data_IF_565597504425
#
_entry.id   IF_565597504425
#
_cell.length_a   1.000
_cell.length_b   1.000
_cell.length_c   1.000
_cell.angle_alpha   90.00
_cell.angle_beta   90.00
_cell.angle_gamma   90.00
#
_symmetry.space_group_name_H-M   'P 1'
#
loop_
_entity.id
_entity.type
_entity.pdbx_description
1 polymer ?
#
# COMPACT_ATOMS: atom_id res chain seq x y z
N UNK A 1 26.57 0.11 34.71
CA UNK A 1 25.63 -0.09 34.91
C UNK A 1 24.38 0.44 34.35
N UNK A 2 24.69 0.32 32.57
CA UNK A 2 23.84 0.92 32.27
C UNK A 2 22.57 0.36 31.78
N UNK A 3 21.21 0.45 32.78
CA UNK A 3 20.23 -0.12 32.56
C UNK A 3 19.52 0.18 30.99
N UNK A 4 18.80 -0.67 30.37
CA UNK A 4 17.79 -0.29 29.20
C UNK A 4 16.38 -0.09 30.04
N UNK A 5 16.02 0.73 29.79
CA UNK A 5 14.62 1.12 29.87
C UNK A 5 14.04 0.04 29.12
N UNK A 6 13.08 -0.84 30.13
CA UNK A 6 12.34 -1.25 28.76
C UNK A 6 11.40 -0.30 28.47
N UNK A 7 10.86 -0.78 27.19
CA UNK A 7 9.82 0.20 25.96
C UNK A 7 8.57 -0.35 26.69
N UNK A 8 8.77 0.92 27.67
CA UNK A 8 7.37 1.29 27.98
C UNK A 8 6.69 2.01 26.74
N UNK A 9 5.65 1.67 26.57
CA UNK A 9 4.63 2.10 25.35
C UNK A 9 4.42 3.32 25.91
N UNK A 10 5.57 3.76 24.57
CA UNK A 10 5.04 5.33 24.43
C UNK A 10 3.82 5.34 23.78
N UNK A 11 2.61 6.00 24.72
CA UNK A 11 1.27 6.61 23.78
C UNK A 11 1.34 7.28 22.52
N UNK A 12 2.03 8.08 22.47
CA UNK A 12 2.51 9.22 21.24
C UNK A 12 2.88 8.09 19.86
N UNK A 13 4.22 7.52 20.31
CA UNK A 13 4.54 6.17 19.36
C UNK A 13 3.09 5.48 18.49
N UNK A 14 2.32 4.94 19.83
CA UNK A 14 1.19 3.78 19.51
C UNK A 14 0.37 4.84 19.19
N UNK A 15 0.18 6.44 18.91
CA UNK A 15 -0.77 6.60 18.18
C UNK A 15 -0.17 7.28 16.85
N UNK A 16 0.97 7.65 17.04
CA UNK A 16 1.27 8.25 15.65
C UNK A 16 1.71 7.02 14.79
N UNK A 17 1.81 5.47 14.73
CA UNK A 17 1.75 4.08 14.49
C UNK A 17 0.54 3.63 13.22
N UNK A 18 -0.36 3.88 14.37
CA UNK A 18 -1.89 3.54 14.39
C UNK A 18 -2.26 4.60 13.15
N UNK A 19 -2.15 5.73 13.32
CA UNK A 19 -2.56 6.94 11.94
C UNK A 19 -2.06 6.80 11.31
N UNK A 20 -0.94 6.55 10.72
CA UNK A 20 0.24 5.86 9.65
C UNK A 20 -0.70 4.71 8.97
N UNK A 21 -0.77 3.39 9.61
CA UNK A 21 -1.16 2.31 9.63
C UNK A 21 -3.11 2.45 8.79
N UNK A 22 -3.70 3.28 9.61
CA UNK A 22 -4.77 3.85 9.11
C UNK A 22 -5.06 4.34 7.92
N UNK A 23 -4.28 5.46 7.76
CA UNK A 23 -3.63 6.04 6.32
C UNK A 23 -3.20 5.32 5.36
N UNK A 24 -2.59 4.41 5.18
CA UNK A 24 -1.84 3.18 4.57
C UNK A 24 -3.16 2.55 3.63
N UNK A 25 -3.67 2.28 5.22
CA UNK A 25 -4.86 0.87 4.71
C UNK A 25 -6.53 1.75 3.71
N UNK A 26 -6.18 2.78 3.99
CA UNK A 26 -7.52 3.61 3.45
C UNK A 26 -7.23 4.05 2.30
N UNK A 27 -5.22 4.63 1.60
CA UNK A 27 -4.96 4.56 0.58
C UNK A 27 -4.81 3.30 -0.59
N UNK A 28 -5.07 1.99 0.33
CA UNK A 28 -5.08 0.60 -0.20
C UNK A 28 -6.57 0.52 -0.71
N UNK A 29 -7.43 1.12 0.14
CA UNK A 29 -8.93 0.86 -0.28
C UNK A 29 -9.10 1.24 -1.27
N UNK A 30 -8.87 2.65 -1.53
CA UNK A 30 -9.34 3.92 -2.26
C UNK A 30 -8.83 3.29 -3.86
N UNK A 31 -7.34 2.44 -3.60
CA UNK A 31 -6.52 2.49 -4.48
C UNK A 31 -7.32 0.63 -5.51
N UNK A 32 -7.73 0.10 -4.64
CA UNK A 32 -8.09 -1.07 -5.12
C UNK A 32 -9.58 -0.53 -5.90
N UNK A 33 -10.38 0.39 -4.80
CA UNK A 33 -11.85 0.66 -5.66
C UNK A 33 -11.53 1.44 -6.77
N UNK A 34 -10.51 2.13 -7.31
CA UNK A 34 -10.64 2.65 -8.45
C UNK A 34 -10.32 1.06 -9.48
N UNK A 35 -9.15 0.74 -9.10
CA UNK A 35 -8.65 -0.49 -9.90
C UNK A 35 -9.59 -1.13 -10.04
N UNK A 36 -10.64 -1.17 -9.64
CA UNK A 36 -11.65 -2.51 -9.85
C UNK A 36 -12.74 -1.85 -10.70
N UNK A 37 -12.78 -0.83 -10.94
CA UNK A 37 -13.61 -0.16 -12.15
C UNK A 37 -13.20 -0.52 -13.46
N UNK A 38 -11.82 -0.49 -13.46
CA UNK A 38 -10.90 -0.89 -15.08
C UNK A 38 -11.51 -1.80 -16.18
N UNK A 39 -12.28 -2.81 -15.53
CA UNK A 39 -12.92 -3.73 -16.29
C UNK A 39 -14.33 -3.21 -16.83
N UNK A 40 -15.06 -2.71 -16.58
CA UNK A 40 -16.39 -2.17 -16.43
C UNK A 40 -16.05 -1.09 -17.45
N UNK A 41 -14.92 -0.30 -17.42
CA UNK A 41 -14.54 0.80 -18.25
C UNK A 41 -13.95 0.15 -19.53
N UNK A 42 -13.73 -0.56 -19.15
CA UNK A 42 -13.22 -1.65 -20.89
C UNK A 42 -14.23 -2.14 -21.68
N UNK A 43 -15.05 -2.93 -21.15
CA UNK A 43 -15.88 -3.40 -21.39
C UNK A 43 -17.17 -2.70 -22.11
N UNK A 44 -17.06 -1.37 -21.48
CA UNK A 44 -17.93 -0.12 -22.22
C UNK A 44 -17.21 0.58 -22.94
N UNK A 45 -16.41 0.38 -23.24
CA UNK A 45 -15.38 1.31 -24.00
C UNK A 45 -15.58 2.87 -23.62
N UNK A 46 -15.19 2.90 -22.34
CA UNK A 46 -15.36 4.32 -21.51
C UNK A 46 -14.38 4.40 -21.50
N UNK A 47 -13.31 5.08 -22.33
CA UNK A 47 -11.97 5.35 -22.48
C UNK A 47 -11.79 6.79 -21.97
N UNK A 48 -12.43 7.64 -22.06
CA UNK A 48 -12.12 9.04 -21.45
C UNK A 48 -12.55 8.63 -19.93
N UNK A 49 -13.49 8.03 -19.51
CA UNK A 49 -13.39 7.16 -18.20
C UNK A 49 -12.18 6.85 -17.57
N UNK A 50 -11.75 5.85 -18.30
CA UNK A 50 -10.38 4.85 -17.81
C UNK A 50 -9.18 5.92 -17.52
N UNK A 51 -9.18 6.79 -18.26
CA UNK A 51 -8.12 8.15 -18.19
C UNK A 51 -8.31 8.77 -16.97
N UNK A 52 -8.96 8.78 -16.50
CA UNK A 52 -9.53 9.68 -15.27
C UNK A 52 -9.12 9.31 -14.17
N UNK A 53 -9.66 7.85 -14.33
CA UNK A 53 -9.55 6.67 -13.37
C UNK A 53 -7.90 6.82 -12.95
N UNK A 54 -7.37 6.53 -14.07
CA UNK A 54 -5.90 6.36 -14.07
C UNK A 54 -5.36 7.99 -13.20
N UNK A 55 -5.51 9.26 -13.77
CA UNK A 55 -5.07 9.98 -13.32
C UNK A 55 -5.67 10.48 -11.81
N UNK A 56 -6.74 9.71 -11.48
CA UNK A 56 -7.17 9.49 -9.83
C UNK A 56 -6.36 8.96 -9.03
N UNK A 57 -6.00 7.51 -9.66
CA UNK A 57 -4.82 6.94 -9.31
C UNK A 57 -3.29 6.79 -8.92
N UNK A 58 -3.12 7.85 -9.53
CA UNK A 58 -2.03 8.71 -9.57
C UNK A 58 -2.00 9.78 -8.68
N UNK A 59 -2.57 10.58 -8.62
CA UNK A 59 -2.84 11.55 -7.42
C UNK A 59 -3.66 10.95 -5.49
N UNK A 60 -4.05 10.11 -6.09
CA UNK A 60 -4.61 9.20 -4.74
C UNK A 60 -3.20 9.42 -3.40
N UNK A 61 -2.10 8.81 -4.09
CA UNK A 61 -1.32 8.89 -3.15
C UNK A 61 -0.96 10.14 -2.34
N UNK A 62 -0.53 11.06 -2.94
CA UNK A 62 -0.31 12.29 -2.37
C UNK A 62 -1.58 12.97 -1.47
N UNK A 63 -2.86 13.20 -2.14
CA UNK A 63 -4.29 12.56 -1.05
C UNK A 63 -3.77 12.15 0.15
N UNK A 64 -4.11 10.84 -0.30
CA UNK A 64 -4.00 10.17 1.43
C UNK A 64 -2.47 10.19 2.65
N UNK A 65 -1.28 10.68 1.67
CA UNK A 65 -0.50 11.11 2.59
C UNK A 65 -0.93 12.61 3.49
N UNK A 66 -1.68 13.32 2.69
CA UNK A 66 -1.85 14.74 3.04
C UNK A 66 -2.79 14.92 4.34
N UNK A 67 -4.05 13.84 4.02
CA UNK A 67 -5.40 13.41 5.02
C UNK A 67 -4.38 12.56 5.99
N UNK A 68 -3.58 11.92 6.27
CA UNK A 68 -2.61 11.19 7.49
C UNK A 68 -1.72 11.89 7.94
N UNK A 69 -1.83 12.95 7.64
CA UNK A 69 -0.31 13.94 7.99
C UNK A 69 -1.32 15.05 8.76
N UNK A 70 -2.81 15.13 8.06
CA UNK A 70 -3.54 15.79 8.76
C UNK A 70 -3.86 15.05 10.80
N UNK A 71 -4.17 14.03 9.72
CA UNK A 71 -4.76 13.31 11.17
C UNK A 71 -3.97 13.05 12.10
N UNK A 72 -2.35 12.63 11.80
CA UNK A 72 -1.51 13.07 13.17
C UNK A 72 -1.12 14.41 13.82
N UNK A 73 -1.24 15.10 13.21
CA UNK A 73 -1.58 16.61 14.23
C UNK A 73 -2.75 16.73 14.76
N UNK A 74 -3.60 16.25 14.21
CA UNK A 74 -4.96 16.59 15.39
C UNK A 74 -4.62 15.68 16.35
N UNK A 75 -4.26 14.55 16.35
CA UNK A 75 -3.62 13.69 17.35
C UNK A 75 -2.40 13.63 18.34
N UNK A 76 -1.32 14.21 17.77
CA UNK A 76 -0.31 14.86 18.64
C UNK A 76 0.20 16.21 18.48
N UNK A 77 -0.49 16.61 17.64
CA UNK A 77 -0.15 18.40 17.72
C UNK A 77 0.64 18.36 16.53
N UNK A 78 0.56 19.92 16.39
CA UNK A 78 1.32 20.48 14.50
C UNK A 78 2.89 20.66 14.86
N UNK A 79 3.87 19.59 16.03
CA UNK A 79 5.35 19.65 15.89
C UNK A 79 5.84 18.43 15.78
N UNK A 80 7.00 18.52 15.38
CA UNK A 80 7.51 16.91 14.91
C UNK A 80 7.66 15.73 16.38
N UNK A 81 7.35 14.67 15.96
CA UNK A 81 7.52 13.66 16.73
C UNK A 81 8.82 13.88 17.31
N UNK A 82 8.57 13.75 18.70
CA UNK A 82 9.84 13.19 19.36
C UNK A 82 10.53 12.19 18.41
N UNK A 83 12.12 12.54 18.75
CA UNK A 83 13.07 11.30 18.40
C UNK A 83 12.69 9.55 18.56
N UNK A 84 12.50 9.84 20.05
CA UNK A 84 12.01 8.02 20.69
C UNK A 84 10.64 7.60 20.22
N UNK A 85 9.67 9.09 20.30
CA UNK A 85 8.27 8.07 19.51
C UNK A 85 8.21 8.21 18.37
N UNK A 86 9.06 8.39 17.52
CA UNK A 86 9.43 8.21 15.90
C UNK A 86 9.92 6.96 15.76
N UNK A 87 11.25 6.78 16.67
CA UNK A 87 11.53 5.19 16.64
C UNK A 87 10.37 4.32 17.40
N UNK A 88 10.13 4.39 18.54
CA UNK A 88 8.95 3.31 18.42
C UNK A 88 7.43 2.71 17.30
N UNK A 89 7.13 4.23 17.17
CA UNK A 89 6.33 4.27 15.80
C UNK A 89 6.74 3.27 14.45
N UNK A 90 7.64 3.39 14.30
CA UNK A 90 8.80 2.87 13.17
C UNK A 90 8.69 1.03 13.72
N UNK A 91 9.16 1.37 15.00
CA UNK A 91 9.16 0.09 15.06
C UNK A 91 7.83 -1.01 15.28
N UNK A 92 6.41 -0.49 15.94
CA UNK A 92 5.26 -0.98 16.04
C UNK A 92 4.63 -0.92 14.50
N UNK A 93 5.05 -0.30 13.74
CA UNK A 93 4.47 0.19 11.82
C UNK A 93 5.36 -1.08 11.82
N UNK A 94 6.66 -1.66 11.37
CA UNK A 94 7.50 -2.59 11.38
C UNK A 94 6.96 -4.11 11.25
N UNK A 95 6.35 -3.90 12.83
CA UNK A 95 5.42 -5.40 13.05
C UNK A 95 4.42 -5.93 12.63
N UNK A 96 3.24 -4.75 12.03
CA UNK A 96 2.59 -4.72 11.65
C UNK A 96 2.45 -5.00 9.54
N UNK A 97 3.38 -4.29 9.33
CA UNK A 97 4.18 -4.30 7.87
C UNK A 97 4.25 -5.76 7.24
N UNK A 98 5.15 -6.23 7.84
CA UNK A 98 5.72 -7.47 7.90
C UNK A 98 5.08 -8.71 7.31
N UNK A 99 3.61 -8.61 7.44
CA UNK A 99 2.71 -10.05 7.49
C UNK A 99 1.86 -9.40 6.85
N UNK A 100 2.01 -8.17 5.98
CA UNK A 100 1.43 -8.00 4.50
C UNK A 100 2.06 -8.70 3.43
N UNK A 101 1.57 -8.95 2.31
CA UNK A 101 2.23 -9.23 0.71
C UNK A 101 2.82 -7.23 0.34
N UNK A 102 2.28 -6.43 1.12
CA UNK A 102 2.65 -5.40 0.56
C UNK A 102 3.23 -4.67 1.59
N UNK A 103 4.53 -5.06 2.26
CA UNK A 103 5.21 -4.19 2.78
C UNK A 103 6.01 -3.41 2.38
N UNK A 104 6.34 -3.63 1.21
CA UNK A 104 7.52 -2.66 0.47
C UNK A 104 6.68 -1.15 0.51
N UNK A 105 5.48 -1.34 -0.08
CA UNK A 105 4.57 -0.17 -0.01
C UNK A 105 4.21 0.89 0.94
N UNK A 106 4.09 -0.42 2.11
CA UNK A 106 3.51 0.09 3.06
C UNK A 106 4.64 1.01 3.83
N UNK A 107 5.70 0.33 3.78
CA UNK A 107 7.11 1.05 4.49
C UNK A 107 7.33 2.39 3.66
N UNK A 108 7.50 2.29 2.29
CA UNK A 108 7.94 3.75 1.40
C UNK A 108 6.42 4.87 1.63
N UNK A 109 4.85 4.57 2.06
CA UNK A 109 3.84 5.40 2.33
C UNK A 109 4.41 5.89 3.75
N UNK A 110 5.19 4.97 4.83
CA UNK A 110 5.62 5.08 6.24
C UNK A 110 6.49 6.62 6.26
N UNK A 111 7.57 6.25 5.36
CA UNK A 111 9.00 7.46 4.90
C UNK A 111 8.19 8.35 4.06
N UNK A 112 7.07 8.35 3.10
CA UNK A 112 6.27 9.20 2.60
C UNK A 112 5.65 10.53 3.78
N UNK A 113 5.05 9.84 5.29
CA UNK A 113 4.56 10.59 6.16
C UNK A 113 5.74 11.13 7.05
N UNK A 114 6.37 10.21 7.55
CA UNK A 114 7.78 10.53 8.18
C UNK A 114 8.55 11.89 7.93
N UNK A 115 9.19 11.94 6.71
CA UNK A 115 9.93 13.00 5.91
C UNK A 115 9.63 14.28 5.90
N UNK A 116 7.96 14.06 5.73
CA UNK A 116 6.84 15.74 5.95
C UNK A 116 6.67 16.11 7.24
N UNK A 117 6.86 14.86 8.58
CA UNK A 117 6.50 15.48 9.99
C UNK A 117 7.79 15.71 10.28
N UNK A 118 8.90 15.85 10.06
CA UNK A 118 9.94 16.30 10.72
C UNK A 118 11.21 17.06 9.82
N UNK A 119 9.98 17.08 8.17
CA UNK A 119 10.99 18.21 7.63
C UNK A 119 12.48 17.73 6.99
N UNK A 120 12.89 16.85 6.82
CA UNK A 120 13.95 16.03 6.69
C UNK A 120 14.79 16.10 5.63
N UNK A 121 15.80 16.62 6.16
CA UNK A 121 17.11 16.74 4.47
C UNK A 121 17.98 15.61 4.68
N UNK A 122 17.90 14.64 4.31
CA UNK A 122 19.00 13.30 4.47
C UNK A 122 17.93 12.32 5.03
N UNK A 123 18.65 11.11 5.34
CA UNK A 123 17.91 9.99 5.53
C UNK A 123 17.99 9.66 6.67
N UNK A 124 17.07 9.39 8.11
CA UNK A 124 17.64 8.56 9.45
C UNK A 124 17.00 6.82 9.40
N UNK A 125 18.04 6.01 9.36
CA UNK A 125 17.56 4.97 9.92
C UNK A 125 16.75 4.50 10.96
N UNK A 126 16.94 5.52 12.34
CA UNK A 126 16.06 5.21 13.22
C UNK A 126 14.63 5.25 13.08
N UNK A 127 14.26 6.08 12.33
CA UNK A 127 12.69 6.58 12.16
C UNK A 127 12.11 6.48 10.38
N UNK A 128 13.15 6.26 9.69
CA UNK A 128 12.76 5.66 8.02
C UNK A 128 13.57 4.28 8.02
N UNK A 129 12.48 3.73 6.97
CA UNK A 129 12.83 2.44 6.84
C UNK A 129 13.87 2.82 5.54
N UNK A 130 14.86 1.56 5.39
CA UNK A 130 16.07 1.38 4.20
C UNK A 130 16.35 0.56 3.56
N UNK A 131 16.43 0.29 2.50
CA UNK A 131 16.43 -0.84 1.12
C UNK A 131 17.12 -1.80 2.19
N UNK A 132 17.91 -2.36 3.12
CA UNK A 132 18.78 -3.12 3.69
C UNK A 132 18.13 -3.69 5.03
N UNK A 133 16.81 -3.23 5.33
CA UNK A 133 15.70 -3.78 6.47
C UNK A 133 14.45 -3.88 5.99
N UNK A 134 14.43 -4.23 4.58
CA UNK A 134 13.05 -4.49 3.61
C UNK A 134 12.56 -5.96 4.35
N UNK A 135 11.85 -6.19 4.95
CA UNK A 135 10.77 -7.88 4.85
C UNK A 135 10.48 -8.68 4.34
N UNK A 136 10.84 -9.83 3.39
CA UNK A 136 10.19 -10.72 2.44
C UNK A 136 8.72 -10.44 2.74
N UNK A 137 7.69 -9.98 1.45
CA UNK A 137 6.66 -9.98 1.52
C UNK A 137 6.05 -11.26 2.26
N UNK A 138 4.56 -11.49 2.96
CA UNK A 138 4.61 -12.31 3.33
C UNK A 138 3.80 -12.75 1.72
N UNK A 139 3.43 -14.03 1.44
CA UNK A 139 2.88 -13.99 0.49
C UNK A 139 1.24 -14.45 0.47
N UNK A 140 0.54 -13.74 -0.52
CA UNK A 140 -1.00 -14.01 -0.09
C UNK A 140 -1.43 -15.08 -0.28
N UNK A 141 -0.86 -15.97 -0.50
CA UNK A 141 -1.42 -17.46 -1.24
C UNK A 141 -2.20 -17.41 -2.29
N UNK A 142 -2.39 -16.42 -3.19
CA UNK A 142 -2.97 -16.45 -4.61
C UNK A 142 -1.86 -16.74 -5.33
N UNK A 143 -2.33 -17.74 -6.40
CA UNK A 143 -1.14 -17.76 -7.61
C UNK A 143 -1.52 -16.56 -8.51
N UNK A 144 -0.52 -15.52 -9.20
CA UNK A 144 -0.54 -14.87 -9.65
C UNK A 144 -0.85 -15.17 -11.32
N UNK A 145 -0.45 -16.15 -11.74
CA UNK A 145 -0.79 -17.38 -12.97
C UNK A 145 -2.23 -18.20 -12.53
N UNK A 146 -2.33 -18.56 -13.91
CA UNK A 146 -3.52 -19.68 -13.73
C UNK A 146 -2.60 -21.10 -14.65
N UNK A 147 -2.99 -21.71 -14.85
CA UNK A 147 -1.83 -23.26 -15.80
C UNK A 147 -3.17 -23.91 -15.82
N UNK A 148 -2.98 -23.80 -17.88
CA UNK A 148 -3.52 -24.66 -18.60
C UNK A 148 -2.98 -26.11 -19.29
N UNK A 149 -3.68 -26.72 -18.99
CA UNK A 149 -3.17 -28.24 -20.28
C UNK A 149 -3.31 -28.09 -21.17
N UNK A 150 -2.56 -28.94 -22.27
CA UNK A 150 -3.32 -28.35 -23.25
C UNK A 150 -3.35 -29.99 -24.04
N UNK A 151 -5.21 -29.62 -23.98
CA UNK A 151 -5.77 -30.78 -24.40
C UNK A 151 -6.94 -30.22 -25.69
N UNK A 152 -7.18 -31.48 -26.09
CA UNK A 152 -8.20 -31.43 -27.39
C UNK A 152 -6.93 -29.98 -28.76
N UNK A 153 -5.47 -29.99 -28.07
CA UNK A 153 -4.89 -29.49 -29.15
C UNK A 153 -4.40 -27.73 -28.52
N UNK A 154 -4.10 -26.74 -29.58
CA UNK A 154 -3.73 -25.41 -28.85
C UNK A 154 -5.14 -24.47 -29.21
N UNK A 155 -5.70 -24.68 -30.12
CA UNK A 155 -7.02 -23.89 -30.53
C UNK A 155 -7.94 -24.21 -29.20
N UNK A 156 -8.18 -25.23 -29.00
CA UNK A 156 -9.50 -25.44 -27.80
C UNK A 156 -8.31 -25.20 -26.09
N UNK A 157 -7.36 -25.40 -26.37
CA UNK A 157 -6.87 -24.80 -25.27
C UNK A 157 -6.83 -22.97 -25.28
N UNK A 158 -6.39 -22.62 -26.16
CA UNK A 158 -6.45 -21.00 -26.14
C UNK A 158 -8.23 -20.45 -25.68
N UNK A 159 -8.80 -21.34 -26.34
CA UNK A 159 -10.72 -21.25 -25.93
C UNK A 159 -11.15 -21.27 -24.42
N UNK A 160 -10.36 -21.89 -23.94
CA UNK A 160 -10.34 -22.51 -22.44
C UNK A 160 -10.07 -21.16 -21.67
N UNK A 161 -8.99 -20.41 -22.01
CA UNK A 161 -7.77 -19.60 -21.50
C UNK A 161 -8.97 -17.83 -21.58
N UNK A 162 -8.91 -17.94 -22.66
CA UNK A 162 -10.44 -16.66 -23.20
C UNK A 162 -11.63 -16.74 -22.60
N UNK A 163 -12.09 -17.90 -22.25
CA UNK A 163 -12.92 -17.99 -21.72
C UNK A 163 -13.15 -17.81 -19.84
N UNK A 164 -11.83 -18.14 -19.67
CA UNK A 164 -11.59 -18.05 -18.08
C UNK A 164 -10.94 -16.32 -17.42
N UNK A 165 -11.38 -15.68 -18.87
CA UNK A 165 -11.02 -14.12 -18.28
C UNK A 165 -12.45 -13.65 -18.32
N UNK A 166 -12.56 -12.96 -16.69
CA UNK A 166 -13.59 -12.24 -16.33
C UNK A 166 -14.56 -11.41 -17.44
N UNK A 167 -14.45 -11.29 -18.53
CA UNK A 167 -14.89 -10.34 -19.50
C UNK A 167 -16.40 -10.50 -20.20
N UNK A 168 -17.38 -9.98 -19.74
CA UNK A 168 -18.28 -9.86 -20.04
C UNK A 168 -19.41 -9.78 -21.81
N UNK A 169 -18.02 -9.22 -22.17
CA UNK A 169 -18.01 -8.80 -23.74
C UNK A 169 -18.06 -10.10 -24.92
N UNK A 170 -18.89 -9.71 -26.37
CA UNK A 170 -18.55 -11.10 -27.00
C UNK A 170 -17.22 -10.65 -27.49
N UNK A 171 -16.74 -11.89 -27.85
CA UNK A 171 -15.16 -12.17 -29.28
C UNK A 171 -15.98 -11.83 -30.18
N UNK A 172 -15.14 -10.63 -31.01
CA UNK A 172 -15.80 -10.52 -32.64
C UNK A 172 -15.42 -11.84 -33.73
N UNK A 173 -14.40 -12.55 -33.53
CA UNK A 173 -14.53 -13.41 -34.11
C UNK A 173 -13.79 -14.81 -32.76
N UNK A 174 -14.28 -15.74 -32.87
CA UNK A 174 -14.27 -17.15 -32.19
C UNK A 174 -12.80 -17.93 -32.15
#
# INVERSE_FOLDING_TARGET
MSGALPASADPGAGRLADAVIAGYEEYRTRFARITRRARQRFERRAWSDGQDDARDRILLYDVVVHETLAAVRDRLGDGPPAPEEAAGARARFAEWARRRPDCEVAETFYNSVIRRLHGTVGVDPRIEFVANDVDDPTPDGREPWKTFRVDGGFGATIERVLASLPLESPWHER
#
